data_IF_899778332554
#
_entry.id   IF_899778332554
#
_cell.length_a   1.000
_cell.length_b   1.000
_cell.length_c   1.000
_cell.angle_alpha   90.00
_cell.angle_beta   90.00
_cell.angle_gamma   90.00
#
_symmetry.space_group_name_H-M   'P 1'
#
loop_
_entity.id
_entity.type
_entity.pdbx_description
1 polymer ?
#
# COMPACT_ATOMS: atom_id res chain seq x y z
N UNK A 1 14.84 7.77 11.86
CA UNK A 1 13.66 8.33 11.53
C UNK A 1 14.43 8.04 9.81
N UNK A 2 14.65 6.83 9.24
CA UNK A 2 15.00 6.45 7.95
C UNK A 2 13.84 6.21 7.04
N UNK A 3 13.16 7.68 6.36
CA UNK A 3 12.22 7.92 5.75
C UNK A 3 12.63 6.74 4.05
N UNK A 4 11.76 6.04 4.01
CA UNK A 4 11.23 4.71 2.60
C UNK A 4 12.41 5.53 1.35
N UNK A 5 13.11 5.10 0.85
CA UNK A 5 13.70 5.66 -0.19
C UNK A 5 12.68 6.60 -1.00
N UNK A 6 12.55 7.96 -1.59
CA UNK A 6 11.78 8.53 -2.60
C UNK A 6 11.79 7.75 -4.16
N UNK A 7 10.42 7.63 -4.74
CA UNK A 7 10.40 7.02 -5.98
C UNK A 7 10.86 8.26 -6.49
N UNK A 8 11.50 7.91 -8.19
CA UNK A 8 11.44 8.26 -8.62
C UNK A 8 10.30 8.61 -9.87
N UNK A 9 9.37 9.30 -9.80
CA UNK A 9 8.64 9.55 -10.92
C UNK A 9 8.96 10.27 -12.10
N UNK A 10 8.84 9.87 -13.45
CA UNK A 10 8.87 10.56 -14.60
C UNK A 10 7.69 11.59 -14.43
N UNK A 11 7.59 12.95 -14.95
CA UNK A 11 7.00 13.98 -15.08
C UNK A 11 5.68 13.78 -16.47
N UNK A 12 6.12 12.92 -17.54
CA UNK A 12 5.56 12.90 -18.66
C UNK A 12 4.77 11.86 -18.94
N UNK A 13 5.02 11.03 -18.19
CA UNK A 13 4.01 9.96 -17.72
C UNK A 13 2.96 9.40 -17.26
N UNK A 14 2.12 8.98 -17.29
CA UNK A 14 0.81 8.55 -16.36
C UNK A 14 0.75 7.71 -15.15
N UNK A 15 0.99 7.80 -14.04
CA UNK A 15 1.28 7.29 -12.65
C UNK A 15 1.07 5.13 -13.40
N UNK A 16 -0.12 4.70 -14.12
CA UNK A 16 -0.61 3.42 -14.93
C UNK A 16 1.09 3.51 -15.32
N UNK A 17 1.53 4.24 -16.25
CA UNK A 17 2.56 3.97 -17.03
C UNK A 17 4.21 3.07 -15.96
N UNK A 18 4.04 4.01 -15.48
CA UNK A 18 4.94 3.88 -14.07
C UNK A 18 5.25 2.53 -13.07
N UNK A 19 4.27 1.71 -13.14
CA UNK A 19 3.92 0.66 -12.42
C UNK A 19 3.93 -0.58 -12.72
N UNK A 20 4.79 -1.68 -12.25
CA UNK A 20 5.13 -2.95 -12.91
C UNK A 20 4.73 -4.09 -13.02
N UNK A 21 4.43 -5.07 -13.57
CA UNK A 21 3.82 -6.17 -13.17
C UNK A 21 1.93 -5.74 -13.92
N UNK A 22 0.96 -6.13 -13.48
CA UNK A 22 -0.18 -5.54 -13.36
C UNK A 22 -0.12 -4.15 -12.97
N UNK A 23 -0.38 -3.09 -13.25
CA UNK A 23 -0.69 -1.93 -12.94
C UNK A 23 -2.14 -1.84 -11.70
N UNK A 24 -2.87 -2.50 -12.91
CA UNK A 24 -4.12 -2.02 -12.42
C UNK A 24 -4.83 -2.80 -10.65
N UNK A 25 -4.03 -4.12 -10.91
CA UNK A 25 -4.31 -5.12 -9.19
C UNK A 25 -3.73 -4.18 -8.32
N UNK A 26 -2.35 -3.69 -8.40
CA UNK A 26 -1.66 -2.35 -7.09
C UNK A 26 -2.51 -0.98 -7.44
N UNK A 27 -3.21 -0.80 -8.33
CA UNK A 27 -4.20 0.52 -8.52
C UNK A 27 -5.07 0.38 -7.51
N UNK A 28 -5.46 -0.74 -7.52
CA UNK A 28 -7.11 -1.13 -7.23
C UNK A 28 -6.54 -1.49 -5.73
N UNK A 29 -5.74 -2.53 -5.34
CA UNK A 29 -5.52 -2.17 -4.09
C UNK A 29 -4.91 -1.43 -2.91
N UNK A 30 -4.39 -0.47 -3.24
CA UNK A 30 -4.61 0.82 -3.22
C UNK A 30 -5.16 2.07 -3.01
N UNK A 31 -7.15 1.77 -3.45
CA UNK A 31 -7.88 2.21 -3.92
C UNK A 31 -7.84 3.57 -4.85
N UNK A 32 -6.41 3.91 -5.57
CA UNK A 32 -6.29 5.13 -6.44
C UNK A 32 -7.12 5.29 -7.38
N UNK A 33 -7.93 6.24 -7.22
CA UNK A 33 -9.06 6.65 -8.27
C UNK A 33 -9.33 6.71 -9.70
N UNK A 34 -9.79 6.02 -10.66
CA UNK A 34 -9.50 5.68 -12.05
C UNK A 34 -8.54 6.89 -12.85
N UNK A 35 -9.79 7.75 -12.69
CA UNK A 35 -9.33 9.35 -13.53
C UNK A 35 -7.63 9.32 -13.21
N UNK A 36 -7.03 9.28 -11.94
CA UNK A 36 -5.46 9.43 -11.39
C UNK A 36 -4.54 8.54 -12.31
N UNK A 37 -5.49 7.26 -13.06
CA UNK A 37 -4.51 6.40 -13.41
C UNK A 37 -3.52 7.11 -14.82
N UNK A 38 -4.37 7.66 -15.59
CA UNK A 38 -3.61 8.04 -16.58
C UNK A 38 -3.13 9.33 -16.58
N UNK A 39 -3.29 9.96 -15.10
CA UNK A 39 -2.52 11.78 -14.84
C UNK A 39 -1.08 11.05 -14.50
N UNK A 40 -0.22 12.33 -14.59
CA UNK A 40 1.28 12.14 -13.89
C UNK A 40 0.57 12.40 -12.55
N UNK A 41 1.76 11.87 -12.04
CA UNK A 41 2.02 11.54 -10.79
C UNK A 41 2.03 13.35 -9.87
N UNK A 42 2.47 13.90 -10.28
CA UNK A 42 2.91 15.48 -10.16
C UNK A 42 1.57 16.32 -9.35
N UNK A 43 0.65 15.64 -10.56
CA UNK A 43 -0.88 16.50 -11.09
C UNK A 43 -1.64 15.86 -10.29
N UNK A 44 -1.74 15.00 -9.54
CA UNK A 44 -2.23 14.41 -8.31
C UNK A 44 -2.11 15.19 -6.80
N UNK A 45 -3.50 14.86 -6.00
CA UNK A 45 -3.43 15.68 -4.73
C UNK A 45 -2.60 14.58 -3.91
N UNK A 46 -2.66 15.34 -2.78
CA UNK A 46 -1.97 14.68 -1.92
C UNK A 46 -1.71 13.22 -1.61
N UNK A 47 -3.24 13.17 -1.05
CA UNK A 47 -3.33 11.60 -1.00
C UNK A 47 -3.57 10.50 -1.92
N UNK A 48 -3.87 11.25 -2.91
CA UNK A 48 -3.48 10.27 -4.82
C UNK A 48 -2.43 9.98 -4.69
N UNK A 49 -0.70 11.15 -4.64
CA UNK A 49 -0.15 10.55 -4.62
C UNK A 49 0.70 9.62 -4.01
N UNK A 50 0.66 9.67 -2.51
CA UNK A 50 0.62 8.49 -1.73
C UNK A 50 -0.11 7.08 -1.90
N UNK A 51 -1.31 7.35 -2.45
CA UNK A 51 -1.70 5.96 -2.73
C UNK A 51 -0.85 5.54 -3.52
N UNK A 52 -0.48 5.96 -4.99
CA UNK A 52 -0.32 5.61 -5.91
C UNK A 52 1.31 5.36 -5.68
N UNK A 53 2.15 6.16 -4.96
CA UNK A 53 3.32 5.63 -4.33
C UNK A 53 3.46 4.22 -3.66
N UNK A 54 2.43 4.18 -2.82
CA UNK A 54 2.23 3.13 -1.97
C UNK A 54 1.99 1.76 -3.03
N UNK A 55 1.49 2.06 -3.89
CA UNK A 55 0.89 0.65 -5.16
C UNK A 55 2.36 0.55 -5.82
N UNK A 56 3.12 1.72 -6.57
CA UNK A 56 4.02 1.48 -7.05
C UNK A 56 5.30 0.46 -6.19
N UNK A 57 5.60 0.58 -4.99
CA UNK A 57 6.29 0.42 -4.30
C UNK A 57 5.66 -1.21 -3.76
N UNK A 58 4.72 -1.98 -4.00
CA UNK A 58 4.32 -3.16 -4.05
C UNK A 58 4.67 -3.92 -5.07
N UNK A 59 4.32 -3.29 -6.52
CA UNK A 59 4.68 -3.61 -8.06
C UNK A 59 5.89 -3.25 -7.88
N UNK A 60 6.80 -2.92 -7.51
CA UNK A 60 8.59 -3.31 -7.47
C UNK A 60 8.69 -4.44 -6.77
N UNK A 61 8.11 -5.06 -5.23
CA UNK A 61 8.22 -5.94 -4.83
C UNK A 61 7.87 -7.11 -5.09
N UNK A 62 6.72 -7.31 -6.35
CA UNK A 62 6.32 -8.67 -6.98
C UNK A 62 7.33 -9.11 -8.06
N UNK A 63 7.90 -8.43 -8.65
CA UNK A 63 8.91 -8.63 -9.45
C UNK A 63 10.04 -9.39 -8.92
N UNK A 64 10.63 -9.45 -7.75
CA UNK A 64 11.90 -9.86 -7.32
C UNK A 64 11.79 -10.88 -6.15
N UNK A 65 11.72 -12.17 -6.20
CA UNK A 65 12.30 -13.41 -5.36
C UNK A 65 13.04 -12.60 -4.18
N UNK A 66 12.42 -11.80 -3.29
CA UNK A 66 13.11 -11.43 -1.96
C UNK A 66 12.22 -11.56 -0.93
N UNK A 67 13.08 -11.76 0.15
CA UNK A 67 12.98 -12.08 1.37
C UNK A 67 12.20 -10.72 2.28
N UNK A 68 12.81 -9.49 1.60
CA UNK A 68 12.61 -8.48 1.99
C UNK A 68 10.89 -7.73 1.96
N UNK A 69 10.28 -7.28 3.36
CA UNK A 69 8.88 -7.21 3.35
C UNK A 69 8.89 -5.85 2.78
N UNK A 70 7.60 -5.57 1.88
CA UNK A 70 7.32 -4.20 1.72
C UNK A 70 7.06 -3.11 2.99
N UNK A 71 7.28 -2.37 3.08
CA UNK A 71 7.47 -1.66 4.05
C UNK A 71 6.57 0.13 3.30
N UNK A 72 5.06 0.23 4.15
CA UNK A 72 4.35 1.36 3.94
C UNK A 72 4.29 2.39 5.46
N UNK A 73 4.73 3.21 5.27
CA UNK A 73 4.92 4.32 6.16
C UNK A 73 3.86 4.96 6.50
N UNK A 74 2.92 5.77 7.09
CA UNK A 74 2.44 7.18 7.42
C UNK A 74 1.60 6.64 6.01
N UNK A 75 0.93 5.61 5.16
CA UNK A 75 0.42 5.62 4.28
C UNK A 75 -0.68 6.44 3.68
N UNK A 76 -1.47 6.68 4.89
CA UNK A 76 -3.06 7.05 5.22
C UNK A 76 -2.76 8.56 5.67
N UNK A 77 -1.83 9.26 6.17
CA UNK A 77 -1.22 10.22 6.55
C UNK A 77 -2.14 11.41 6.08
N UNK A 78 -2.09 11.36 4.58
CA UNK A 78 -2.95 12.93 3.80
C UNK A 78 -4.28 12.50 3.71
N UNK A 79 -5.06 11.46 3.61
CA UNK A 79 -6.35 10.93 3.75
C UNK A 79 -7.49 11.16 4.71
N UNK A 80 -8.51 11.67 4.27
CA UNK A 80 -9.39 11.67 5.25
C UNK A 80 -10.03 10.55 5.97
N UNK A 81 -10.68 10.37 6.94
CA UNK A 81 -10.97 9.11 7.30
C UNK A 81 -11.44 8.11 6.35
N UNK A 82 -12.68 8.49 5.86
CA UNK A 82 -13.84 7.63 4.73
C UNK A 82 -12.05 6.76 3.72
N UNK A 83 -11.44 7.93 2.98
CA UNK A 83 -10.43 7.02 2.31
C UNK A 83 -9.45 6.70 2.48
N UNK A 84 -9.12 6.84 4.12
CA UNK A 84 -8.50 5.84 5.31
C UNK A 84 -8.60 4.26 4.74
N UNK A 85 -10.35 4.41 5.72
CA UNK A 85 -10.95 3.20 5.71
C UNK A 85 -10.94 2.29 4.30
N UNK A 86 -11.56 3.17 3.18
CA UNK A 86 -11.49 2.32 1.84
C UNK A 86 -10.72 1.61 1.67
N UNK A 87 -9.16 2.45 1.45
CA UNK A 87 -7.93 2.32 1.16
C UNK A 87 -7.29 0.95 1.68
N UNK A 88 -7.37 1.04 3.19
CA UNK A 88 -7.30 -0.41 4.21
C UNK A 88 -8.16 -1.88 3.82
N UNK A 89 -8.97 -1.14 3.44
CA UNK A 89 -10.14 -2.78 3.18
C UNK A 89 -9.35 -3.15 1.84
N UNK A 90 -9.52 -2.10 0.89
CA UNK A 90 -9.04 -2.50 -0.45
C UNK A 90 -7.88 -3.47 -0.44
N UNK A 91 -6.75 -2.76 0.33
CA UNK A 91 -5.34 -3.53 0.10
C UNK A 91 -5.78 -4.92 1.22
N UNK A 92 -6.28 -4.87 1.95
CA UNK A 92 -6.65 -6.13 2.89
C UNK A 92 -6.94 -7.38 1.85
N UNK A 93 -8.16 -6.64 1.58
CA UNK A 93 -8.87 -8.16 0.57
C UNK A 93 -7.72 -8.29 -0.56
N UNK A 94 -6.95 -7.36 -0.93
CA UNK A 94 -6.17 -8.27 -1.94
C UNK A 94 -5.11 -8.92 -1.50
N UNK A 95 -4.08 -8.66 -0.36
CA UNK A 95 -3.45 -9.26 0.27
C UNK A 95 -3.86 -10.26 0.96
N UNK A 96 -4.21 -10.58 1.35
CA UNK A 96 -5.32 -12.15 1.74
C UNK A 96 -6.32 -12.97 -0.04
N UNK A 97 -6.20 -12.66 -0.89
CA UNK A 97 -6.60 -12.60 -2.20
C UNK A 97 -5.18 -13.25 -2.57
N UNK A 98 -4.09 -12.83 -2.96
CA UNK A 98 -2.77 -13.29 -3.24
C UNK A 98 -2.16 -14.25 -2.61
N UNK A 99 -2.47 -13.92 -0.95
CA UNK A 99 -1.91 -15.56 -0.21
C UNK A 99 -2.93 -16.56 -0.70
N UNK A 100 -4.28 -16.49 -0.79
CA UNK A 100 -5.14 -17.62 -1.11
C UNK A 100 -5.05 -18.07 -2.87
N UNK A 101 -4.54 -17.50 -3.67
CA UNK A 101 -4.19 -17.85 -4.95
C UNK A 101 -2.97 -18.11 -5.15
N UNK A 102 -1.86 -18.00 -4.48
CA UNK A 102 -0.38 -18.73 -5.03
C UNK A 102 0.06 -17.26 -5.69
N UNK A 103 -0.13 -15.96 -5.35
CA UNK A 103 0.48 -15.12 -5.87
C UNK A 103 1.64 -14.89 -4.72
N UNK A 104 3.16 -14.53 -5.58
CA UNK A 104 4.10 -14.33 -4.79
C UNK A 104 4.24 -12.89 -4.79
N UNK A 105 3.87 -12.27 -3.54
CA UNK A 105 3.83 -11.46 -2.80
C UNK A 105 4.89 -11.55 -1.57
N UNK A 106 5.97 -10.51 -1.31
CA UNK A 106 6.38 -10.44 -0.31
C UNK A 106 5.51 -9.86 1.37
N UNK A 107 5.96 -10.18 2.61
CA UNK A 107 4.79 -9.98 3.38
C UNK A 107 4.92 -8.38 3.58
N UNK A 108 4.11 -7.46 3.49
CA UNK A 108 3.32 -6.43 3.69
C UNK A 108 4.04 -5.83 5.58
N UNK A 109 4.77 -4.51 5.84
CA UNK A 109 4.68 -4.18 6.97
C UNK A 109 4.22 -2.89 7.14
N UNK A 110 3.25 -2.37 7.22
CA UNK A 110 2.53 -1.69 7.95
C UNK A 110 2.61 -0.47 9.22
N UNK A 111 3.25 0.39 9.38
CA UNK A 111 3.12 1.33 10.17
C UNK A 111 2.40 2.80 10.44
N UNK A 112 1.48 2.53 10.91
CA UNK A 112 0.69 3.56 11.39
C UNK A 112 0.55 4.28 12.98
N UNK A 113 -0.13 5.84 13.14
CA UNK A 113 -0.30 5.81 14.20
C UNK A 113 -1.75 5.52 14.81
N UNK A 114 -3.00 5.05 13.60
CA UNK A 114 -3.97 4.79 14.08
C UNK A 114 -4.69 3.22 13.91
N UNK A 115 -5.36 3.00 14.71
CA UNK A 115 -5.57 1.90 15.49
C UNK A 115 -6.48 1.51 14.45
N UNK A 116 -7.75 2.07 14.58
CA UNK A 116 -9.31 1.96 14.10
C UNK A 116 -8.97 1.76 12.55
N UNK A 117 -8.04 1.20 11.88
CA UNK A 117 -8.09 0.98 10.56
C UNK A 117 -8.25 -0.42 10.34
N UNK A 118 -7.31 -0.87 11.65
CA UNK A 118 -7.40 -2.60 11.61
C UNK A 118 -8.36 -3.34 11.55
N UNK A 119 -9.98 -3.14 12.02
CA UNK A 119 -10.76 -4.00 11.25
C UNK A 119 -10.92 -3.73 10.04
N UNK A 120 -10.24 -2.71 9.25
CA UNK A 120 -10.67 -2.73 7.53
C UNK A 120 -9.63 -3.43 7.00
N UNK A 121 -8.21 -3.20 7.69
CA UNK A 121 -7.24 -4.33 7.02
C UNK A 121 -6.83 -5.42 7.55
N UNK A 122 -7.56 -5.78 8.38
CA UNK A 122 -7.40 -7.59 8.97
C UNK A 122 -6.33 -7.83 8.87
N UNK A 123 -4.90 -7.63 9.38
CA UNK A 123 -3.72 -8.21 9.66
C UNK A 123 -3.20 -9.31 10.30
N UNK A 124 -2.33 -10.07 9.81
CA UNK A 124 -2.28 -11.36 10.55
C UNK A 124 -1.54 -11.12 11.93
N UNK A 125 -1.00 -9.99 12.46
CA UNK A 125 -0.77 -9.49 13.49
C UNK A 125 -0.67 -7.83 13.34
N UNK A 126 -0.12 -7.43 15.09
CA UNK A 126 0.24 -6.13 14.91
C UNK A 126 1.27 -6.55 16.48
N UNK A 127 1.77 -5.20 16.06
CA UNK A 127 2.99 -4.91 17.25
C UNK A 127 2.58 -3.62 17.81
N UNK A 128 2.71 -3.15 19.18
CA UNK A 128 2.04 -2.34 19.95
C UNK A 128 3.38 -1.58 20.35
N UNK A 129 4.47 -0.61 19.58
CA UNK A 129 5.46 -0.13 19.72
C UNK A 129 5.89 0.72 21.53
N UNK A 130 4.53 1.05 21.96
CA UNK A 130 4.85 1.62 22.86
C UNK A 130 4.81 0.41 23.81
N UNK A 131 4.32 -0.35 23.88
CA UNK A 131 4.24 -1.58 24.98
C UNK A 131 4.88 -3.18 24.89
N UNK A 132 5.73 -2.79 23.39
CA UNK A 132 5.88 -4.07 22.92
C UNK A 132 5.24 -5.50 22.94
N UNK A 133 3.72 -4.82 22.81
CA UNK A 133 3.17 -6.20 23.01
C UNK A 133 3.31 -6.63 21.30
N UNK A 134 3.10 -8.09 20.93
CA UNK A 134 2.12 -8.52 19.52
C UNK A 134 0.79 -9.38 19.78
N UNK A 135 0.12 -8.97 19.07
CA UNK A 135 -0.81 -9.82 18.77
C UNK A 135 -1.27 -10.72 17.58
N UNK A 136 -1.49 -11.82 17.61
CA UNK A 136 -1.30 -12.16 16.15
C UNK A 136 -2.93 -12.71 15.86
N UNK A 137 -3.87 -12.38 14.79
CA UNK A 137 -5.26 -12.67 14.49
C UNK A 137 -5.20 -14.12 14.11
N UNK A 138 -5.56 -14.85 13.85
CA UNK A 138 -5.86 -16.37 13.18
C UNK A 138 -7.39 -16.35 12.24
N UNK A 139 -6.79 -16.33 11.10
CA UNK A 139 -7.28 -15.58 9.92
C UNK A 139 -8.78 -16.53 10.04
#
# INVERSE_FOLDING_TARGET
RTALAPLAWCRDRSVLSQISGVPEDFLKALAVPMDCWARPHHTLSSSEQAAAEAARRLSERSDCHTSVPVCLDEFTSAMDRVAACRQCQSLGAFLRHCQSSGCSLPPVVIASVHEDVLQWLLPDWVFFTATGKVIGFEG
#
